data_IF_001977533103
#
_entry.id   IF_001977533103
#
_cell.length_a   1.000
_cell.length_b   1.000
_cell.length_c   1.000
_cell.angle_alpha   90.00
_cell.angle_beta   90.00
_cell.angle_gamma   90.00
#
_symmetry.space_group_name_H-M   'P 1'
#
loop_
_entity.id
_entity.type
_entity.pdbx_description
1 polymer ?
#
# COMPACT_ATOMS: atom_id res chain seq x y z
N UNK A 1 6.19 -35.02 -22.21
CA UNK A 1 7.42 -33.75 -21.37
C UNK A 1 7.44 -32.76 -22.60
N UNK A 2 6.54 -31.66 -22.19
CA UNK A 2 6.64 -30.25 -22.77
C UNK A 2 7.92 -29.50 -22.54
N UNK A 3 8.10 -28.66 -23.03
CA UNK A 3 8.87 -27.95 -22.81
C UNK A 3 8.18 -26.82 -22.22
N UNK A 4 8.68 -25.69 -21.14
CA UNK A 4 8.35 -24.53 -20.72
C UNK A 4 8.64 -23.36 -22.18
N UNK A 5 7.44 -22.35 -22.05
CA UNK A 5 7.24 -20.96 -22.74
C UNK A 5 8.85 -20.43 -21.86
N UNK A 6 10.02 -19.98 -22.54
CA UNK A 6 11.24 -19.03 -22.18
C UNK A 6 11.23 -17.89 -23.11
N UNK A 7 10.25 -18.21 -24.02
CA UNK A 7 10.22 -16.68 -25.04
C UNK A 7 9.50 -15.34 -24.18
N UNK A 8 9.47 -14.62 -24.55
CA UNK A 8 8.74 -13.07 -24.01
C UNK A 8 7.81 -13.35 -24.98
N UNK A 9 6.53 -12.80 -24.20
CA UNK A 9 5.39 -12.33 -24.60
C UNK A 9 5.19 -10.96 -24.40
N UNK A 10 4.67 -10.18 -25.74
CA UNK A 10 4.61 -8.89 -25.63
C UNK A 10 3.33 -8.83 -26.28
N UNK A 11 2.72 -7.98 -24.97
CA UNK A 11 1.07 -7.05 -25.81
C UNK A 11 1.37 -6.03 -25.75
N UNK A 12 1.05 -5.71 -26.87
CA UNK A 12 1.11 -4.42 -27.62
C UNK A 12 0.30 -3.72 -28.28
N UNK A 13 0.16 -2.20 -28.90
CA UNK A 13 -0.25 -1.36 -29.50
C UNK A 13 -1.95 -1.56 -29.30
N UNK A 14 -1.75 -1.04 -27.70
CA UNK A 14 -3.11 -0.82 -26.89
C UNK A 14 -3.59 0.58 -26.76
N UNK A 15 -4.65 1.15 -27.71
CA UNK A 15 -5.06 2.49 -27.65
C UNK A 15 -5.28 2.79 -26.05
N UNK A 16 -5.04 4.75 -25.96
CA UNK A 16 -5.12 5.29 -24.68
C UNK A 16 -6.34 4.95 -24.14
N UNK A 17 -6.25 4.39 -23.18
CA UNK A 17 -7.65 4.79 -22.02
C UNK A 17 -8.49 2.98 -22.43
N UNK A 18 -7.70 2.43 -23.35
CA UNK A 18 -8.43 1.01 -23.45
C UNK A 18 -8.08 -0.31 -22.30
N UNK A 19 -8.70 -1.14 -22.21
CA UNK A 19 -8.00 -2.26 -21.47
C UNK A 19 -7.54 -3.35 -22.15
N UNK A 20 -6.41 -4.02 -21.33
CA UNK A 20 -5.84 -5.60 -22.16
C UNK A 20 -6.09 -6.33 -21.49
N UNK A 21 -6.33 -7.49 -21.64
CA UNK A 21 -6.47 -9.24 -21.26
C UNK A 21 -4.99 -9.23 -21.76
N UNK A 22 -4.10 -9.88 -20.24
CA UNK A 22 -3.01 -10.47 -20.46
C UNK A 22 -2.89 -11.73 -19.51
N UNK A 23 -1.96 -12.82 -19.90
CA UNK A 23 -2.03 -14.05 -19.17
C UNK A 23 -0.50 -14.41 -18.93
N UNK A 24 -0.01 -14.60 -17.31
CA UNK A 24 1.81 -14.87 -17.14
C UNK A 24 2.04 -16.25 -18.20
N UNK A 25 2.47 -15.91 -18.90
CA UNK A 25 2.87 -17.17 -19.67
C UNK A 25 3.76 -18.69 -19.25
N UNK A 26 4.34 -18.11 -18.13
CA UNK A 26 5.91 -18.95 -17.43
C UNK A 26 4.70 -20.09 -16.05
N UNK A 27 5.71 -20.77 -16.10
CA UNK A 27 5.26 -21.69 -14.97
C UNK A 27 5.61 -21.04 -13.66
N UNK A 28 6.02 -19.91 -12.89
CA UNK A 28 6.49 -19.42 -12.03
C UNK A 28 5.74 -17.95 -11.91
N UNK A 29 5.51 -17.33 -10.76
CA UNK A 29 5.02 -16.04 -10.83
C UNK A 29 6.25 -15.06 -11.18
N UNK A 30 5.67 -14.21 -11.59
CA UNK A 30 5.86 -13.07 -12.20
C UNK A 30 5.76 -11.36 -11.42
N UNK A 31 7.30 -11.14 -11.22
CA UNK A 31 7.15 -9.57 -10.59
C UNK A 31 6.27 -8.11 -11.59
N UNK A 32 5.40 -8.01 -11.39
CA UNK A 32 4.52 -6.39 -12.06
C UNK A 32 5.81 -5.39 -12.38
N UNK A 33 6.47 -4.88 -11.31
CA UNK A 33 7.34 -4.02 -11.01
C UNK A 33 8.79 -4.46 -11.92
N UNK A 34 8.96 -5.58 -12.42
CA UNK A 34 10.12 -6.04 -13.35
C UNK A 34 9.54 -6.11 -14.82
N UNK A 35 8.23 -6.37 -15.15
CA UNK A 35 7.49 -6.02 -16.78
C UNK A 35 8.43 -4.74 -17.65
N UNK A 36 8.74 -4.99 -18.54
CA UNK A 36 8.74 -4.29 -19.58
C UNK A 36 7.32 -3.12 -19.38
N UNK A 37 7.01 -2.17 -19.52
CA UNK A 37 6.15 -1.17 -19.39
C UNK A 37 6.02 -0.03 -20.20
N UNK A 38 5.09 0.29 -21.50
CA UNK A 38 5.01 1.55 -21.58
C UNK A 38 4.01 1.87 -22.02
N UNK A 39 3.12 3.60 -21.05
CA UNK A 39 2.17 3.96 -20.99
C UNK A 39 1.38 3.32 -20.15
N UNK A 40 2.07 2.20 -19.66
CA UNK A 40 1.00 1.29 -18.73
C UNK A 40 1.87 1.37 -17.38
N UNK A 41 1.14 1.17 -16.29
CA UNK A 41 1.28 1.70 -14.67
C UNK A 41 0.70 0.43 -14.13
N UNK A 42 -0.73 0.01 -14.31
CA UNK A 42 -1.08 -0.18 -13.32
C UNK A 42 -1.35 -2.02 -13.81
N UNK A 43 -1.38 -2.92 -12.83
CA UNK A 43 -1.88 -4.34 -13.01
C UNK A 43 -3.69 -4.56 -11.97
N UNK A 44 -4.15 -5.44 -12.55
CA UNK A 44 -5.47 -5.71 -12.28
C UNK A 44 -5.54 -7.23 -12.24
N UNK A 45 -5.73 -8.12 -11.17
CA UNK A 45 -5.84 -9.49 -11.33
C UNK A 45 -7.57 -9.82 -10.78
N UNK A 46 -8.22 -10.30 -11.22
CA UNK A 46 -9.74 -10.67 -10.11
C UNK A 46 -9.26 -11.37 -9.19
N UNK A 47 -9.76 -11.36 -7.94
CA UNK A 47 -9.55 -12.35 -6.77
C UNK A 47 -10.87 -13.03 -6.73
N UNK A 48 -11.30 -14.11 -7.14
CA UNK A 48 -12.65 -14.98 -6.91
C UNK A 48 -13.27 -14.97 -5.56
N UNK A 49 -12.46 -15.01 -4.24
CA UNK A 49 -11.87 -15.42 -3.17
C UNK A 49 -13.44 -14.36 -2.61
N UNK A 50 -12.69 -12.72 -2.54
CA UNK A 50 -13.06 -11.62 -2.76
C UNK A 50 -14.70 -11.00 -3.96
N UNK A 51 -14.41 -11.69 -4.94
CA UNK A 51 -15.30 -11.13 -5.72
C UNK A 51 -14.77 -9.87 -5.87
N UNK A 52 -13.85 -9.93 -6.22
CA UNK A 52 -13.15 -8.39 -6.65
C UNK A 52 -11.90 -7.97 -7.66
N UNK A 53 -11.66 -6.96 -8.06
CA UNK A 53 -10.47 -7.35 -8.94
C UNK A 53 -8.90 -6.45 -7.59
N UNK A 54 -8.20 -7.22 -7.36
CA UNK A 54 -6.91 -6.76 -6.89
C UNK A 54 -6.23 -6.04 -8.15
N UNK A 55 -5.61 -4.54 -7.33
CA UNK A 55 -4.82 -4.09 -8.40
C UNK A 55 -3.40 -3.68 -8.10
N UNK A 56 -2.55 -3.09 -8.66
CA UNK A 56 -1.18 -3.16 -8.07
C UNK A 56 -0.64 -1.72 -9.04
N UNK A 57 -0.14 -0.40 -9.07
CA UNK A 57 0.02 0.29 -9.63
C UNK A 57 1.96 0.33 -10.10
N UNK A 58 3.25 -0.33 -9.01
CA UNK A 58 4.04 -0.28 -8.90
C UNK A 58 4.70 0.36 -7.27
N UNK A 59 3.76 0.82 -6.96
CA UNK A 59 3.98 1.05 -5.56
C UNK A 59 3.11 0.76 -4.43
N UNK A 60 1.99 0.75 -4.38
CA UNK A 60 0.85 0.38 -3.61
C UNK A 60 -0.40 -0.58 -4.04
N UNK A 61 -1.58 -1.15 -3.65
CA UNK A 61 -2.64 -1.46 -3.89
C UNK A 61 -2.55 -2.77 -3.16
N UNK A 62 -4.11 -3.48 -3.27
CA UNK A 62 -4.75 -4.43 -2.82
C UNK A 62 -4.03 -5.92 -3.77
N UNK A 63 -3.24 -6.19 -4.63
CA UNK A 63 -2.96 -6.96 -5.27
C UNK A 63 -1.21 -7.55 -4.68
N UNK A 64 -1.20 -8.24 -3.62
CA UNK A 64 0.06 -8.44 -2.85
C UNK A 64 1.67 -8.33 -3.62
N UNK A 65 2.58 -7.00 -3.62
CA UNK A 65 3.75 -6.75 -3.82
C UNK A 65 3.85 -6.75 -5.68
N UNK A 66 2.47 -6.80 -6.44
CA UNK A 66 2.51 -6.54 -7.85
C UNK A 66 2.37 -8.60 -8.22
N UNK A 67 2.41 -9.13 -7.54
CA UNK A 67 3.07 -10.25 -8.05
C UNK A 67 2.00 -10.92 -8.73
N UNK A 68 1.97 -11.57 -9.65
CA UNK A 68 1.05 -11.93 -10.86
C UNK A 68 1.31 -13.96 -10.88
N UNK A 69 0.46 -14.64 -9.94
CA UNK A 69 0.78 -16.19 -9.83
C UNK A 69 0.50 -16.92 -11.50
N UNK A 70 1.62 -18.04 -11.85
CA UNK A 70 1.75 -18.81 -12.90
C UNK A 70 0.64 -18.99 -13.29
N UNK A 71 0.69 -18.90 -15.05
CA UNK A 71 -0.51 -19.15 -16.39
C UNK A 71 -2.27 -17.96 -15.55
N UNK A 72 -1.70 -16.84 -14.59
CA UNK A 72 -2.79 -16.48 -14.21
C UNK A 72 -3.36 -15.34 -15.45
N UNK A 73 -4.39 -15.20 -15.98
CA UNK A 73 -5.19 -13.77 -16.46
C UNK A 73 -5.03 -12.34 -15.37
N UNK A 74 -4.80 -11.32 -16.45
CA UNK A 74 -4.82 -10.08 -15.54
C UNK A 74 -5.14 -9.29 -16.56
N UNK A 75 -5.68 -7.77 -16.22
CA UNK A 75 -5.99 -6.64 -16.65
C UNK A 75 -5.19 -5.84 -16.49
N UNK A 76 -4.54 -5.23 -17.82
CA UNK A 76 -3.81 -3.73 -17.47
C UNK A 76 -4.48 -2.63 -18.43
N UNK A 77 -4.07 -1.41 -17.82
CA UNK A 77 -4.62 0.17 -18.36
C UNK A 77 -3.93 0.82 -19.56
N UNK A 78 -3.47 0.92 -20.24
CA UNK A 78 -3.22 1.76 -21.18
C UNK A 78 -3.43 3.45 -21.01
N UNK A 79 -2.34 4.08 -20.58
CA UNK A 79 -2.60 5.61 -20.44
C UNK A 79 -1.57 6.42 -20.71
N UNK A 80 -2.00 7.32 -21.03
CA UNK A 80 -1.02 9.18 -21.87
C UNK A 80 -0.51 8.33 -23.17
N UNK A 81 -1.25 7.69 -23.64
CA UNK A 81 -0.74 6.97 -24.96
C UNK A 81 -0.39 5.64 -25.30
N UNK A 82 -0.15 4.85 -26.38
CA UNK A 82 -0.32 3.65 -27.13
C UNK A 82 0.29 2.51 -25.89
N UNK A 83 -0.05 1.58 -25.14
CA UNK A 83 0.55 0.99 -24.73
C UNK A 83 0.90 -0.06 -25.00
N UNK A 84 1.86 -0.77 -24.25
CA UNK A 84 2.19 -2.31 -24.56
C UNK A 84 3.36 -2.33 -22.88
N UNK A 85 3.12 -4.07 -23.07
CA UNK A 85 4.09 -4.55 -21.97
C UNK A 85 4.88 -5.81 -22.28
N UNK A 86 5.83 -6.09 -21.91
CA UNK A 86 6.73 -7.46 -22.46
C UNK A 86 7.14 -8.14 -20.99
N UNK A 87 6.45 -9.46 -21.11
CA UNK A 87 6.90 -10.26 -20.00
C UNK A 87 7.76 -11.13 -20.32
N UNK A 88 8.92 -11.41 -19.80
CA UNK A 88 10.27 -12.11 -19.74
C UNK A 88 10.29 -13.06 -18.62
N UNK A 89 10.94 -14.34 -18.73
CA UNK A 89 11.19 -15.07 -17.72
C UNK A 89 12.09 -14.77 -16.91
N UNK A 90 12.75 -13.73 -16.88
CA UNK A 90 13.87 -12.85 -15.83
C UNK A 90 12.87 -12.26 -15.02
N UNK A 91 11.43 -11.38 -15.54
CA UNK A 91 10.79 -10.94 -14.42
C UNK A 91 10.06 -12.13 -13.09
N UNK A 92 10.50 -12.91 -13.27
CA UNK A 92 10.25 -13.81 -12.32
C UNK A 92 10.79 -13.60 -11.03
N UNK A 93 9.63 -13.90 -10.42
CA UNK A 93 9.94 -13.22 -8.80
C UNK A 93 10.62 -14.15 -7.99
N UNK A 94 11.78 -13.79 -7.45
CA UNK A 94 12.55 -14.45 -6.56
C UNK A 94 11.95 -15.01 -5.23
N UNK A 95 11.32 -13.97 -4.84
CA UNK A 95 10.30 -14.64 -3.44
C UNK A 95 8.74 -15.72 -3.52
N UNK A 96 8.44 -16.51 -3.10
CA UNK A 96 7.40 -16.95 -2.21
C UNK A 96 6.91 -16.39 -1.46
N UNK A 97 5.75 -15.75 -1.50
CA UNK A 97 5.24 -15.21 -0.35
C UNK A 97 5.98 -14.04 0.82
N UNK A 98 4.82 -12.84 0.38
CA UNK A 98 5.26 -11.56 1.51
C UNK A 98 6.84 -10.94 1.29
N UNK A 99 6.47 -9.74 0.38
CA UNK A 99 7.42 -8.59 -0.08
C UNK A 99 7.07 -7.45 0.46
N UNK A 100 7.41 -6.89 1.56
CA UNK A 100 7.35 -5.41 2.04
C UNK A 100 8.24 -5.35 0.95
N UNK A 101 8.03 -4.19 -0.28
CA UNK A 101 9.40 -3.70 -0.68
C UNK A 101 9.71 -1.97 0.57
N UNK A 102 10.46 -2.10 0.77
CA UNK A 102 10.85 -1.05 1.15
C UNK A 102 11.38 0.11 0.48
N UNK A 103 10.56 0.58 -0.39
CA UNK A 103 11.22 2.14 -1.23
C UNK A 103 12.26 2.50 -0.54
N UNK A 104 13.29 2.34 -0.95
CA UNK A 104 14.61 3.15 -0.80
C UNK A 104 14.80 4.71 -1.25
N UNK A 105 14.25 5.00 -1.66
CA UNK A 105 14.40 6.16 -2.13
C UNK A 105 13.39 7.27 -1.16
N UNK A 106 12.62 6.87 -0.17
CA UNK A 106 12.33 7.98 0.36
C UNK A 106 11.07 8.85 -0.07
N UNK A 107 10.84 8.73 -1.33
CA UNK A 107 10.31 9.76 -1.84
C UNK A 107 8.75 9.13 -2.17
N UNK A 108 7.66 7.91 -1.40
CA UNK A 108 7.21 7.52 -2.04
C UNK A 108 6.26 7.24 -0.50
N UNK A 109 4.73 7.27 -0.42
CA UNK A 109 4.22 6.65 0.71
C UNK A 109 2.57 6.68 0.18
N UNK A 110 2.22 5.43 1.03
CA UNK A 110 0.22 4.91 1.03
C UNK A 110 -0.37 5.04 2.34
N UNK A 111 -1.67 5.09 2.04
CA UNK A 111 -2.93 5.18 2.83
C UNK A 111 -3.38 4.13 2.15
N UNK A 112 -3.58 2.72 2.81
CA UNK A 112 -5.20 1.82 2.37
C UNK A 112 -5.71 1.93 3.76
N UNK A 113 -7.05 1.66 2.69
CA UNK A 113 -8.87 1.83 3.62
C UNK A 113 -8.92 0.52 3.64
N UNK A 114 -9.12 -0.17 4.47
CA UNK A 114 -9.87 -1.52 4.50
C UNK A 114 -11.48 -1.54 4.93
N UNK A 115 -11.99 -1.97 3.83
CA UNK A 115 -13.68 -1.85 4.11
C UNK A 115 -14.14 -3.23 4.48
N UNK A 116 -14.85 -2.99 5.11
CA UNK A 116 -15.34 -4.53 5.06
C UNK A 116 -16.90 -4.15 6.53
N UNK A 117 -17.95 -5.61 5.64
CA UNK A 117 -19.25 -5.79 6.31
C UNK A 117 -19.15 -7.30 6.96
N UNK A 118 -20.13 -7.97 7.35
CA UNK A 118 -19.80 -9.23 8.21
C UNK A 118 -19.72 -10.16 7.20
N UNK A 119 -19.92 -9.79 5.51
CA UNK A 119 -20.32 -10.84 4.50
C UNK A 119 -18.72 -10.91 3.50
N UNK A 120 -18.58 -9.46 3.22
CA UNK A 120 -17.65 -9.10 2.18
C UNK A 120 -16.79 -8.38 2.34
N UNK A 121 -15.56 -7.79 1.93
CA UNK A 121 -14.45 -7.02 2.00
C UNK A 121 -13.83 -5.89 0.84
N UNK A 122 -13.25 -5.04 0.83
CA UNK A 122 -12.64 -4.05 -0.40
C UNK A 122 -11.57 -3.66 -0.20
N UNK A 123 -10.83 -2.84 -0.47
CA UNK A 123 -9.78 -2.21 -0.15
C UNK A 123 -9.08 -0.48 -1.12
N UNK A 124 -9.11 0.22 -1.07
CA UNK A 124 -8.75 1.86 -1.35
C UNK A 124 -7.97 2.62 -1.09
N UNK A 125 -6.78 2.74 -1.94
CA UNK A 125 -5.82 2.99 -2.08
C UNK A 125 -5.69 5.00 -2.28
N UNK A 126 -4.75 5.64 -1.47
CA UNK A 126 -3.53 6.73 -1.68
C UNK A 126 -2.34 6.50 -1.57
N UNK A 127 -1.73 6.66 -2.81
CA UNK A 127 -0.39 7.03 -2.69
C UNK A 127 0.04 8.29 -3.00
N UNK A 128 1.15 8.18 -3.04
CA UNK A 128 2.42 9.41 -2.70
C UNK A 128 3.70 9.42 -3.47
N UNK A 129 3.38 9.90 -4.52
CA UNK A 129 4.58 9.59 -5.67
C UNK A 129 5.20 11.50 -6.14
N UNK A 130 6.76 11.02 -6.17
CA UNK A 130 7.10 12.50 -6.90
C UNK A 130 6.14 13.53 -7.68
N UNK A 131 6.29 12.61 -8.96
CA UNK A 131 5.77 12.46 -9.94
C UNK A 131 3.94 13.24 -9.73
N UNK A 132 2.96 12.56 -8.73
CA UNK A 132 2.04 12.17 -8.47
C UNK A 132 1.07 13.98 -9.08
N UNK A 133 0.10 13.78 -9.19
CA UNK A 133 -0.76 14.81 -9.81
C UNK A 133 -2.05 15.71 -8.79
N UNK A 134 -2.61 16.27 -8.12
CA UNK A 134 -3.89 16.02 -7.69
C UNK A 134 -4.76 16.04 -8.50
N UNK A 135 -4.48 15.96 -10.10
CA UNK A 135 -5.38 15.19 -11.10
C UNK A 135 -5.43 13.85 -11.33
N UNK A 136 -6.02 13.60 -12.65
CA UNK A 136 -5.42 12.24 -13.32
C UNK A 136 -4.10 12.35 -13.47
N UNK A 137 -3.74 11.04 -13.01
CA UNK A 137 -2.20 10.65 -13.69
C UNK A 137 -2.07 8.97 -14.13
N UNK A 138 -1.03 8.99 -14.13
CA UNK A 138 -0.83 7.68 -14.63
C UNK A 138 -0.22 6.59 -14.05
N UNK A 139 -0.32 6.69 -13.06
CA UNK A 139 -0.66 5.81 -12.00
C UNK A 139 -1.29 5.75 -10.82
N UNK A 140 -2.49 6.43 -11.12
CA UNK A 140 -3.83 6.69 -10.79
C UNK A 140 -4.54 4.79 -11.00
N UNK A 141 -5.38 4.07 -10.38
CA UNK A 141 -5.98 3.36 -11.02
C UNK A 141 -7.06 2.90 -10.73
N UNK A 142 -8.26 2.72 -12.21
CA UNK A 142 -9.43 2.98 -11.99
C UNK A 142 -9.94 1.81 -10.88
N UNK A 143 -11.07 1.69 -10.07
CA UNK A 143 -12.15 0.81 -9.79
C UNK A 143 -12.84 0.16 -10.80
N UNK A 144 -12.31 -1.18 -10.90
CA UNK A 144 -13.14 -1.78 -11.62
C UNK A 144 -14.10 -2.54 -10.62
N UNK A 145 -14.98 -2.66 -11.23
CA UNK A 145 -16.53 -3.41 -11.08
C UNK A 145 -16.52 -4.89 -11.66
N UNK A 146 -17.16 -5.78 -10.98
CA UNK A 146 -17.18 -7.36 -11.69
C UNK A 146 -18.01 -6.83 -13.10
N UNK A 147 -17.94 -8.06 -13.55
CA UNK A 147 -18.68 -7.46 -15.27
C UNK A 147 -20.14 -8.43 -14.89
N UNK A 148 -20.81 -9.24 -13.65
CA UNK A 148 -22.17 -9.60 -13.45
C UNK A 148 -22.47 -8.63 -12.35
N UNK A 149 -23.92 -8.51 -11.92
CA UNK A 149 -23.73 -8.13 -10.15
C UNK A 149 -24.02 -9.10 -9.52
N UNK A 150 -23.66 -8.49 -8.15
CA UNK A 150 -23.09 -9.36 -7.46
C UNK A 150 -23.05 -8.44 -5.49
N UNK A 151 -23.74 -8.73 -4.79
CA UNK A 151 -23.79 -8.43 -3.39
C UNK A 151 -21.85 -7.82 -3.05
N UNK A 152 -21.71 -6.58 -2.31
CA UNK A 152 -20.51 -6.19 -2.68
C UNK A 152 -20.29 -5.10 -1.75
N UNK A 153 -19.32 -4.63 -0.70
CA UNK A 153 -19.10 -3.45 -0.15
C UNK A 153 -17.89 -3.09 -1.43
N UNK A 154 -17.87 -1.52 -1.63
CA UNK A 154 -17.16 -0.77 -2.15
C UNK A 154 -16.51 0.35 -1.93
N UNK A 155 -15.35 0.80 -1.77
CA UNK A 155 -14.56 1.62 -1.28
C UNK A 155 -13.89 2.22 -2.64
N UNK A 156 -13.94 3.62 -3.08
CA UNK A 156 -13.18 4.21 -3.96
C UNK A 156 -13.47 5.52 -3.62
N UNK A 157 -12.08 6.20 -4.54
CA UNK A 157 -12.10 7.67 -4.35
C UNK A 157 -12.64 8.34 -5.62
N UNK A 158 -13.01 9.59 -5.29
CA UNK A 158 -13.13 10.32 -6.96
C UNK A 158 -12.28 11.39 -7.32
N UNK A 159 -11.90 11.40 -8.55
CA UNK A 159 -11.36 12.70 -8.82
C UNK A 159 -11.19 12.97 -10.70
N UNK A 160 -11.79 13.94 -10.83
CA UNK A 160 -12.16 14.39 -12.40
C UNK A 160 -12.97 13.67 -12.99
N UNK A 161 -14.08 13.14 -11.90
CA UNK A 161 -14.95 12.36 -13.29
C UNK A 161 -14.60 10.73 -12.76
N UNK A 162 -13.75 10.42 -12.33
CA UNK A 162 -13.45 9.06 -12.13
C UNK A 162 -13.44 8.33 -11.05
N UNK A 163 -13.74 6.86 -10.95
CA UNK A 163 -13.78 6.33 -9.66
C UNK A 163 -12.26 5.34 -9.69
N UNK A 164 -11.50 5.70 -8.37
CA UNK A 164 -10.44 5.35 -8.24
C UNK A 164 -10.25 4.32 -7.45
N UNK A 165 -9.13 3.24 -7.20
CA UNK A 165 -9.18 1.73 -6.60
C UNK A 165 -7.71 2.66 -6.37
N UNK A 166 -6.85 3.16 -6.91
CA UNK A 166 -5.72 3.66 -6.27
C UNK A 166 -6.00 5.45 -6.76
N UNK A 167 -5.77 6.14 -5.74
CA UNK A 167 -5.31 7.77 -6.06
C UNK A 167 -4.10 8.23 -5.43
N UNK A 168 -3.73 8.35 -6.74
CA UNK A 168 -2.19 9.16 -6.60
C UNK A 168 -1.97 10.29 -6.34
N UNK A 169 -1.35 11.09 -5.15
CA UNK A 169 -1.05 12.37 -4.77
C UNK A 169 0.27 12.80 -5.26
N UNK A 170 0.40 13.94 -5.22
CA UNK A 170 2.01 14.50 -5.21
C UNK A 170 2.91 13.94 -4.00
N UNK A 171 4.23 13.87 -4.04
CA UNK A 171 4.48 13.58 -2.31
C UNK A 171 4.38 15.09 -1.96
N UNK A 172 5.20 15.90 -2.45
CA UNK A 172 4.92 17.47 -2.66
C UNK A 172 4.08 18.19 -3.08
N UNK A 173 3.52 19.48 -2.00
CA UNK A 173 2.60 20.36 -2.79
C UNK A 173 2.59 21.70 -1.74
N UNK A 174 2.54 22.60 -2.05
CA UNK A 174 1.98 24.21 -1.86
C UNK A 174 0.41 23.84 -1.44
N UNK A 175 -0.29 23.19 -2.08
CA UNK A 175 -1.96 23.22 -1.43
C UNK A 175 -1.79 22.02 -1.09
N UNK A 176 -3.20 22.12 0.03
CA UNK A 176 -4.21 21.07 0.60
C UNK A 176 -4.64 20.52 -0.39
N UNK A 177 -5.07 19.40 -0.84
CA UNK A 177 -5.79 18.48 -1.50
C UNK A 177 -7.14 17.76 -0.87
N UNK A 178 -8.03 18.38 -1.42
CA UNK A 178 -9.76 18.01 -1.09
C UNK A 178 -10.23 16.86 -2.55
N UNK A 179 -10.53 15.68 -1.79
CA UNK A 179 -11.28 14.58 -2.86
C UNK A 179 -12.26 13.86 -1.65
N UNK A 180 -13.43 13.32 -2.70
CA UNK A 180 -14.39 12.40 -2.17
C UNK A 180 -14.17 10.95 -2.04
N UNK A 181 -13.98 10.16 -0.71
CA UNK A 181 -14.23 9.31 -0.34
C UNK A 181 -15.36 8.93 -0.74
N UNK A 182 -15.64 7.21 -1.03
CA UNK A 182 -17.08 6.51 -0.87
C UNK A 182 -17.34 5.41 -0.52
N UNK A 183 -17.89 4.92 0.35
CA UNK A 183 -18.08 3.81 0.29
C UNK A 183 -19.48 3.50 -0.16
N UNK A 184 -19.27 2.33 -0.94
CA UNK A 184 -21.04 1.98 -1.38
C UNK A 184 -20.96 0.44 -0.78
N UNK A 185 -22.39 0.45 -0.75
CA UNK A 185 -22.77 -1.61 -0.78
C UNK A 185 -23.90 -1.57 -1.33
N UNK A 186 -23.43 -2.32 -2.39
CA UNK A 186 -24.64 -3.12 -3.30
C UNK A 186 -24.69 -4.74 -3.15
N UNK A 187 -26.34 -4.03 -2.75
CA UNK A 187 -27.09 -5.52 -2.58
C UNK A 187 -27.85 -5.87 -3.67
N UNK A 188 -27.32 -7.12 -3.83
CA UNK A 188 -28.20 -8.28 -4.78
C UNK A 188 -29.45 -9.47 -4.82
N UNK A 189 -30.55 -9.11 -5.24
CA UNK A 189 -31.36 -10.53 -4.85
C UNK A 189 -30.83 -11.68 -5.87
N UNK A 190 -31.60 -13.37 -5.97
CA UNK A 190 -31.36 -14.40 -6.71
C UNK A 190 -31.99 -13.75 -7.65
N UNK A 191 -32.60 -12.54 -7.95
CA UNK A 191 -33.65 -12.77 -9.60
C UNK A 191 -32.09 -11.48 -10.11
N UNK A 192 -31.13 -11.48 -9.47
CA UNK A 192 -29.96 -10.32 -9.82
C UNK A 192 -30.64 -8.56 -10.06
N UNK A 193 -31.20 -8.30 -9.36
CA UNK A 193 -31.48 -7.23 -8.88
C UNK A 193 -31.31 -6.34 -7.55
N UNK A 194 -30.82 -5.22 -7.94
CA UNK A 194 -30.41 -4.27 -6.72
C UNK A 194 -31.72 -3.83 -6.11
N UNK A 195 -31.57 -4.27 -4.81
CA UNK A 195 -32.03 -4.20 -3.56
C UNK A 195 -31.84 -2.77 -2.64
N UNK A 196 -32.73 -2.31 -1.71
CA UNK A 196 -32.03 -1.35 -0.75
C UNK A 196 -32.26 -1.80 0.30
N UNK A 197 -31.16 -1.94 1.00
CA UNK A 197 -30.54 -2.29 2.52
C UNK A 197 -29.43 -1.10 2.80
N UNK A 198 -29.66 -1.49 4.15
CA UNK A 198 -28.87 -0.31 5.50
C UNK A 198 -28.20 -1.57 5.79
N UNK A 199 -26.75 -1.03 5.84
CA UNK A 199 -26.07 -2.18 5.58
C UNK A 199 -24.49 -1.42 6.55
N UNK A 200 -24.15 -2.12 8.27
CA UNK A 200 -23.24 -1.61 8.75
C UNK A 200 -21.64 -2.12 8.09
N UNK A 201 -20.95 -1.23 8.32
CA UNK A 201 -19.88 -0.78 7.63
C UNK A 201 -18.52 -0.60 8.94
N UNK A 202 -17.36 -1.39 9.06
CA UNK A 202 -16.39 -0.97 9.51
C UNK A 202 -15.33 -0.73 8.28
N UNK A 203 -14.65 0.60 8.64
CA UNK A 203 -13.42 1.07 7.49
C UNK A 203 -12.56 1.39 8.78
N UNK A 204 -10.93 0.53 8.06
CA UNK A 204 -9.53 0.37 8.74
C UNK A 204 -8.79 0.96 8.32
N UNK A 205 -7.90 1.72 8.88
CA UNK A 205 -6.65 2.49 8.10
C UNK A 205 -5.23 1.86 8.59
N UNK A 206 -4.12 2.58 8.05
CA UNK A 206 -2.84 2.28 8.28
C UNK A 206 -2.01 3.60 8.01
N UNK A 207 -1.52 4.11 8.80
CA UNK A 207 -0.70 5.70 8.78
C UNK A 207 1.02 5.40 8.89
N UNK A 208 1.27 3.60 8.78
CA UNK A 208 2.65 3.40 8.50
C UNK A 208 3.91 3.84 7.66
N UNK A 209 2.72 3.67 6.39
CA UNK A 209 3.63 4.41 5.27
C UNK A 209 3.43 6.11 4.60
N UNK A 210 2.53 6.37 5.60
CA UNK A 210 2.01 8.15 5.31
C UNK A 210 3.56 8.77 5.58
N UNK A 211 3.77 9.72 4.87
CA UNK A 211 5.46 10.85 5.01
C UNK A 211 4.79 11.49 5.87
N UNK A 212 6.12 11.72 6.82
CA UNK A 212 6.03 12.71 8.24
C UNK A 212 5.57 14.57 7.84
N UNK A 213 5.79 14.73 6.43
CA UNK A 213 4.88 15.96 6.19
C UNK A 213 3.53 15.96 5.58
N UNK A 214 3.61 14.72 5.42
CA UNK A 214 1.98 14.61 5.16
C UNK A 214 1.24 14.81 6.20
N UNK A 215 -0.31 15.16 6.46
CA UNK A 215 -1.35 15.20 7.34
C UNK A 215 -2.62 14.82 6.37
N UNK A 216 -3.20 13.50 6.97
CA UNK A 216 -4.53 13.49 6.26
C UNK A 216 -5.66 13.74 7.26
N UNK A 217 -7.19 13.57 7.25
CA UNK A 217 -7.88 14.32 7.78
C UNK A 217 -9.17 13.65 6.87
N UNK A 218 -10.14 12.95 7.95
CA UNK A 218 -11.54 12.32 7.12
C UNK A 218 -12.46 13.16 7.57
N UNK A 219 -13.48 13.99 6.32
CA UNK A 219 -14.67 14.18 7.00
C UNK A 219 -16.06 13.44 6.68
N UNK A 220 -16.84 12.81 7.43
CA UNK A 220 -18.48 12.20 7.91
C UNK A 220 -19.21 13.38 6.89
N UNK A 221 -19.32 13.34 5.86
CA UNK A 221 -20.41 14.19 5.37
C UNK A 221 -21.66 14.43 5.83
N UNK A 222 -21.96 13.08 6.85
CA UNK A 222 -23.28 12.96 7.15
C UNK A 222 -23.61 13.52 8.20
N UNK A 223 -22.41 13.32 9.01
CA UNK A 223 -22.35 14.10 10.63
C UNK A 223 -21.82 15.18 10.74
N UNK A 224 -21.45 15.50 9.88
CA UNK A 224 -20.10 16.85 9.50
C UNK A 224 -19.23 16.91 10.61
N UNK A 225 -18.58 15.20 11.28
CA UNK A 225 -17.47 15.29 12.17
C UNK A 225 -16.46 14.86 11.39
N UNK A 226 -15.16 15.50 11.90
CA UNK A 226 -13.69 16.08 10.99
C UNK A 226 -12.93 14.64 12.21
N UNK A 227 -12.47 13.82 11.66
CA UNK A 227 -12.34 12.81 12.28
C UNK A 227 -10.17 12.59 11.95
N UNK A 228 -9.39 13.01 12.76
CA UNK A 228 -8.37 12.79 12.53
C UNK A 228 -7.75 11.17 12.59
N UNK A 229 -7.26 10.91 11.34
CA UNK A 229 -7.08 9.40 11.55
C UNK A 229 -5.38 8.58 11.93
N UNK A 230 -5.03 9.69 12.63
CA UNK A 230 -4.07 9.57 13.96
C UNK A 230 -4.35 9.18 15.31
N UNK A 231 -5.38 9.91 15.48
CA UNK A 231 -5.98 9.35 16.95
C UNK A 231 -6.88 7.71 16.86
N UNK A 232 -7.41 7.56 15.88
CA UNK A 232 -7.81 6.27 15.91
C UNK A 232 -7.80 5.71 14.68
N UNK A 233 -7.62 4.31 14.20
CA UNK A 233 -7.20 3.70 13.24
C UNK A 233 -8.57 2.48 12.57
N UNK A 234 -9.58 3.08 13.18
CA UNK A 234 -11.29 2.44 12.99
C UNK A 234 -12.10 2.87 12.50
N UNK A 235 -13.00 2.98 12.05
CA UNK A 235 -14.47 3.70 11.84
C UNK A 235 -15.52 2.55 11.87
N UNK A 236 -16.78 2.85 12.31
CA UNK A 236 -17.75 2.01 12.12
C UNK A 236 -18.87 2.98 11.93
N UNK A 237 -19.93 2.79 10.83
CA UNK A 237 -20.81 3.36 9.87
C UNK A 237 -21.89 3.04 9.53
N UNK A 238 -23.16 3.40 8.86
CA UNK A 238 -23.85 2.62 8.03
C UNK A 238 -23.85 3.38 7.16
N UNK A 239 -24.00 2.58 6.03
CA UNK A 239 -24.56 2.51 4.33
C UNK A 239 -25.78 2.38 3.88
N UNK A 240 -26.00 2.90 3.11
CA UNK A 240 -27.61 2.29 2.32
C UNK A 240 -27.20 2.10 1.11
N UNK A 241 -27.32 0.70 0.58
CA UNK A 241 -27.37 -0.70 -0.55
C UNK A 241 -27.72 0.63 -1.80
N UNK A 242 -27.21 0.92 -2.65
CA UNK A 242 -27.62 1.85 -4.13
C UNK A 242 -28.53 0.99 -4.63
N UNK A 243 -29.48 1.40 -5.10
CA UNK A 243 -30.31 1.06 -6.15
C UNK A 243 -30.03 0.44 -7.72
N UNK A 244 -29.14 1.06 -8.21
CA UNK A 244 -28.55 0.77 -9.72
C UNK A 244 -26.98 0.42 -9.22
N UNK A 245 -26.84 -0.57 -10.45
CA UNK A 245 -25.12 -0.77 -11.09
C UNK A 245 -24.65 0.46 -12.21
N UNK A 246 -23.80 0.96 -12.02
CA UNK A 246 -23.62 1.71 -13.41
C UNK A 246 -23.29 1.19 -14.39
N UNK A 247 -24.11 1.78 -15.82
CA UNK A 247 -24.47 0.99 -16.80
C UNK A 247 -22.93 0.68 -17.40
N UNK A 248 -22.91 -0.46 -17.58
CA UNK A 248 -21.74 -0.54 -18.30
C UNK A 248 -21.75 -0.57 -19.80
N UNK A 249 -20.93 0.28 -19.73
CA UNK A 249 -20.48 1.34 -20.92
C UNK A 249 -18.79 1.68 -21.46
N UNK A 250 -18.48 1.61 -22.33
CA UNK A 250 -16.71 1.66 -22.36
C UNK A 250 -16.23 2.97 -21.60
N UNK A 251 -17.29 3.47 -20.41
CA UNK A 251 -16.55 4.20 -19.95
C UNK A 251 -16.14 3.74 -18.41
N UNK A 252 -14.95 4.15 -17.50
CA UNK A 252 -15.05 3.11 -16.20
C UNK A 252 -16.92 3.84 -15.51
N UNK A 253 -17.04 3.21 -14.49
CA UNK A 253 -18.20 3.41 -13.61
C UNK A 253 -18.29 4.99 -13.21
N UNK A 254 -19.23 5.46 -13.91
CA UNK A 254 -19.49 7.06 -13.49
C UNK A 254 -20.70 7.15 -12.59
N UNK A 255 -19.96 6.47 -11.45
CA UNK A 255 -21.61 7.29 -9.91
C UNK A 255 -20.32 8.01 -9.80
N UNK A 256 -20.81 9.22 -9.68
CA UNK A 256 -19.94 10.92 -9.48
C UNK A 256 -21.07 11.09 -8.51
N UNK A 257 -20.06 11.02 -6.83
CA UNK A 257 -21.04 12.40 -6.02
C UNK A 257 -19.78 13.52 -6.28
N UNK A 258 -20.96 14.72 -6.32
CA UNK A 258 -20.05 15.62 -6.36
C UNK A 258 -19.18 16.12 -4.69
N UNK A 259 -18.39 16.66 -4.73
CA UNK A 259 -17.56 16.91 -3.19
C UNK A 259 -18.54 17.43 -2.66
N UNK A 260 -18.57 16.49 -1.43
CA UNK A 260 -19.57 16.61 -0.59
C UNK A 260 -20.86 16.03 -0.29
N UNK A 261 -21.50 15.17 -1.58
CA UNK A 261 -21.93 14.04 -1.42
C UNK A 261 -21.73 12.64 -1.34
N UNK A 262 -20.47 12.44 -1.45
CA UNK A 262 -19.69 11.38 -1.07
C UNK A 262 -20.26 10.54 0.71
N UNK A 263 -19.95 10.14 0.85
CA UNK A 263 -19.85 9.85 2.63
C UNK A 263 -18.93 10.13 3.18
N UNK A 264 -17.75 10.41 2.59
CA UNK A 264 -16.53 11.29 3.10
C UNK A 264 -16.02 12.07 2.15
N UNK A 265 -14.88 13.10 2.90
CA UNK A 265 -14.29 13.89 2.40
C UNK A 265 -13.00 13.48 2.99
N UNK A 266 -11.57 13.80 1.81
CA UNK A 266 -10.40 13.06 2.70
C UNK A 266 -9.67 14.85 2.27
N UNK A 267 -9.17 15.18 3.35
CA UNK A 267 -8.17 16.35 3.15
C UNK A 267 -6.78 16.04 3.74
N UNK A 268 -5.98 16.27 2.48
CA UNK A 268 -4.55 15.82 2.73
C UNK A 268 -3.95 17.43 2.67
N UNK A 269 -2.91 17.45 3.51
CA UNK A 269 -2.42 19.08 3.99
C UNK A 269 -0.86 18.47 3.86
N UNK A 270 0.51 19.38 3.51
CA UNK A 270 1.52 19.56 3.01
C UNK A 270 1.89 20.17 4.15
N UNK A 271 3.20 20.22 4.99
CA UNK A 271 3.65 21.16 5.76
C UNK A 271 5.44 21.33 4.89
N UNK A 272 5.73 22.12 5.01
CA UNK A 272 6.86 22.07 4.14
C UNK A 272 7.83 21.74 4.34
N UNK A 273 8.31 20.91 3.17
CA UNK A 273 9.98 20.46 3.59
C UNK A 273 10.45 21.64 3.28
N UNK A 274 11.57 21.86 4.55
CA UNK A 274 11.81 22.83 5.04
C UNK A 274 13.26 23.68 3.83
N UNK A 275 13.11 24.09 2.86
CA UNK A 275 14.34 24.91 2.44
C UNK A 275 15.06 25.74 3.16
N UNK A 276 15.89 25.12 3.63
CA UNK A 276 17.18 25.47 4.76
C UNK A 276 16.85 26.73 4.97
N UNK A 277 16.10 26.56 6.18
CA UNK A 277 16.30 27.47 7.48
C UNK A 277 15.45 27.02 8.37
N UNK A 278 16.01 26.29 9.36
CA UNK A 278 16.22 25.46 10.94
C UNK A 278 14.56 25.15 10.94
N UNK A 279 14.07 24.30 10.87
CA UNK A 279 13.75 23.09 12.16
C UNK A 279 13.72 21.83 11.22
N UNK A 280 14.38 20.68 10.58
CA UNK A 280 14.61 19.50 10.83
C UNK A 280 14.11 19.28 12.26
N UNK A 281 13.51 18.99 13.45
CA UNK A 281 13.14 18.76 14.61
C UNK A 281 14.31 17.35 14.37
N UNK A 282 15.52 17.57 14.61
CA UNK A 282 16.59 16.78 14.55
C UNK A 282 15.73 16.29 15.76
N UNK A 283 16.28 15.05 16.12
CA UNK A 283 16.05 14.25 17.22
C UNK A 283 16.67 14.92 18.39
N UNK A 284 15.42 15.74 19.53
CA UNK A 284 16.30 16.34 20.44
C UNK A 284 16.99 15.80 21.53
N UNK A 285 16.53 14.06 21.10
CA UNK A 285 17.18 12.83 22.47
C UNK A 285 17.34 11.73 21.43
N UNK A 286 17.98 11.14 22.47
CA UNK A 286 18.25 9.84 22.04
C UNK A 286 16.69 8.53 22.33
N UNK A 287 16.69 8.09 21.61
CA UNK A 287 15.05 6.86 21.53
C UNK A 287 15.58 5.49 20.68
N UNK A 288 15.27 4.81 21.17
CA UNK A 288 15.23 3.24 20.81
C UNK A 288 13.66 3.26 20.72
N UNK A 289 13.08 2.95 20.12
CA UNK A 289 11.43 2.24 19.69
C UNK A 289 11.54 1.18 20.05
N UNK A 290 10.29 0.03 20.39
CA UNK A 290 9.85 -0.57 19.94
C UNK A 290 10.61 -1.49 18.50
N UNK A 291 10.75 -2.72 18.34
CA UNK A 291 10.87 -3.39 17.15
C UNK A 291 9.45 -3.71 16.39
N UNK A 292 9.27 -3.60 14.93
CA UNK A 292 8.09 -4.02 14.51
C UNK A 292 8.41 -4.57 13.29
N UNK A 293 8.24 -5.96 13.09
CA UNK A 293 6.89 -6.22 14.19
C UNK A 293 7.52 -7.36 15.85
N UNK A 294 6.60 -7.34 16.51
CA UNK A 294 7.05 -8.26 17.86
C UNK A 294 5.47 -8.76 18.32
N UNK A 295 5.21 -9.88 18.12
CA UNK A 295 6.41 -10.47 17.90
C UNK A 295 6.74 -10.76 16.10
N UNK A 296 7.61 -11.29 15.51
CA UNK A 296 8.09 -11.47 13.93
C UNK A 296 8.78 -12.35 13.67
N UNK A 297 8.62 -12.32 12.03
CA UNK A 297 8.66 -13.72 11.79
C UNK A 297 9.36 -13.50 10.14
N UNK A 298 10.68 -13.91 9.76
CA UNK A 298 11.62 -14.24 10.63
C UNK A 298 12.42 -12.60 10.35
N UNK A 299 11.93 -11.39 10.04
CA UNK A 299 12.42 -10.23 9.54
C UNK A 299 11.59 -9.37 10.85
N UNK A 300 12.49 -8.58 11.80
CA UNK A 300 12.05 -7.02 12.56
C UNK A 300 12.79 -5.70 12.40
N UNK A 301 12.41 -4.96 12.03
CA UNK A 301 13.01 -3.60 12.08
C UNK A 301 12.91 -2.92 13.45
N UNK A 302 14.22 -2.06 13.83
CA UNK A 302 14.43 -1.68 14.96
C UNK A 302 14.80 -0.03 14.78
N UNK A 303 13.91 1.15 14.96
CA UNK A 303 14.13 2.20 15.25
C UNK A 303 14.77 3.10 15.63
N UNK A 304 15.10 3.63 16.12
CA UNK A 304 16.50 4.58 16.84
C UNK A 304 16.60 5.93 16.42
N UNK A 305 17.08 7.21 17.39
CA UNK A 305 17.21 8.92 16.97
C UNK A 305 18.28 9.12 17.92
N UNK A 306 18.94 9.49 16.55
CA UNK A 306 20.34 10.51 17.04
C UNK A 306 20.13 12.17 17.00
N UNK A 307 20.32 12.10 18.11
CA UNK A 307 20.45 13.83 18.12
C UNK A 307 21.60 14.55 18.01
N UNK A 308 22.81 14.01 17.53
CA UNK A 308 23.92 14.14 17.25
C UNK A 308 24.75 13.21 16.73
N UNK A 309 25.96 13.38 15.67
CA UNK A 309 26.66 12.35 15.24
C UNK A 309 27.26 11.87 16.35
N UNK A 310 27.29 10.06 16.10
CA UNK A 310 27.65 9.43 17.53
C UNK A 310 28.15 8.15 16.76
N UNK A 311 29.22 7.78 16.97
CA UNK A 311 29.06 5.90 17.06
C UNK A 311 28.25 4.93 17.72
N UNK A 312 27.63 4.47 16.98
CA UNK A 312 26.54 3.80 17.52
C UNK A 312 26.89 2.01 16.98
N UNK A 313 26.26 1.14 18.25
CA UNK A 313 26.76 0.13 18.07
C UNK A 313 25.07 -0.45 18.92
N UNK A 314 25.07 -1.63 17.86
CA UNK A 314 23.27 -1.77 17.67
C UNK A 314 23.74 -3.85 17.88
N UNK A 315 23.33 -4.60 19.17
CA UNK A 315 23.81 -5.84 18.96
C UNK A 315 23.07 -6.53 19.97
N UNK A 316 22.65 -7.66 19.00
CA UNK A 316 21.36 -8.75 19.41
C UNK A 316 21.88 -9.60 20.62
N UNK A 317 21.25 -10.26 21.43
CA UNK A 317 21.78 -10.79 22.48
C UNK A 317 20.48 -12.34 22.76
N UNK A 318 20.73 -13.37 22.94
CA UNK A 318 20.07 -14.22 23.61
C UNK A 318 19.29 -14.41 25.30
N UNK A 319 18.55 -15.05 25.62
CA UNK A 319 18.26 -14.57 27.23
C UNK A 319 19.53 -15.13 28.24
N UNK A 320 20.46 -15.72 27.72
CA UNK A 320 21.40 -16.22 28.35
C UNK A 320 22.86 -14.86 28.29
N UNK A 321 21.99 -13.89 27.49
CA UNK A 321 23.41 -12.98 27.59
C UNK A 321 24.38 -13.10 26.53
N UNK A 322 24.73 -13.93 25.56
CA UNK A 322 25.07 -14.37 25.24
C UNK A 322 24.98 -13.95 23.51
N UNK A 323 25.90 -13.20 22.92
CA UNK A 323 25.49 -12.10 21.58
C UNK A 323 24.83 -13.04 20.44
N UNK A 324 24.34 -12.91 20.00
CA UNK A 324 24.14 -13.33 18.81
C UNK A 324 24.30 -12.83 17.06
N UNK A 325 24.07 -11.34 16.79
CA UNK A 325 24.26 -10.70 16.01
C UNK A 325 25.04 -9.21 16.56
N UNK A 326 26.03 -8.62 15.82
CA UNK A 326 26.43 -7.43 15.81
C UNK A 326 25.47 -6.33 14.43
N UNK A 327 24.57 -6.16 14.34
CA UNK A 327 23.42 -5.16 13.60
C UNK A 327 24.58 -4.40 13.03
N UNK A 328 24.90 -3.14 13.99
CA UNK A 328 25.54 -1.93 13.68
C UNK A 328 27.05 -1.95 14.63
N UNK A 329 28.03 -1.18 13.89
CA UNK A 329 29.07 -0.76 15.23
C UNK A 329 29.76 0.12 13.90
N UNK A 330 29.35 1.35 13.83
CA UNK A 330 30.00 2.40 13.27
C UNK A 330 29.34 3.45 13.53
N UNK A 331 29.92 4.95 13.58
CA UNK A 331 30.04 6.41 13.52
C UNK A 331 28.40 6.58 12.02
N UNK A 332 27.46 6.88 12.75
CA UNK A 332 26.34 7.58 11.95
C UNK A 332 26.22 8.98 12.17
N UNK A 333 25.36 9.66 10.95
CA UNK A 333 24.99 11.02 11.00
C UNK A 333 23.70 11.13 12.35
N UNK A 334 23.92 12.39 12.57
CA UNK A 334 22.37 12.83 13.36
C UNK A 334 21.20 12.52 12.58
N UNK A 335 19.81 12.24 13.10
CA UNK A 335 18.67 12.08 12.44
C UNK A 335 17.98 10.66 13.11
N UNK A 336 16.86 10.44 12.24
CA UNK A 336 15.93 9.28 13.32
C UNK A 336 16.77 7.58 11.49
N UNK A 337 16.75 6.78 12.19
CA UNK A 337 17.88 6.16 11.75
C UNK A 337 16.69 4.22 11.73
N UNK A 338 16.80 3.48 11.09
CA UNK A 338 16.32 2.04 11.07
C UNK A 338 18.02 1.41 10.54
N UNK A 339 17.33 -0.08 10.98
CA UNK A 339 18.41 -1.68 11.27
C UNK A 339 17.24 -2.43 11.25
N UNK A 340 17.16 -3.19 10.22
CA UNK A 340 16.85 -4.33 10.02
C UNK A 340 17.44 -6.19 11.05
N UNK A 341 16.56 -6.81 11.24
CA UNK A 341 17.62 -8.14 11.79
C UNK A 341 16.19 -9.23 11.19
N UNK A 342 17.05 -10.08 10.48
CA UNK A 342 16.16 -11.19 9.93
C UNK A 342 16.81 -12.68 10.60
N UNK A 343 16.80 -12.77 11.73
CA UNK A 343 16.17 -13.80 12.69
C UNK A 343 17.95 -14.70 12.32
N UNK A 344 19.42 -13.82 11.64
CA UNK A 344 20.37 -14.52 11.70
C UNK A 344 21.27 -14.53 12.80
N UNK A 345 22.44 -15.20 12.89
CA UNK A 345 23.66 -14.84 14.22
C UNK A 345 24.66 -14.05 13.03
N UNK A 346 25.84 -14.23 13.63
CA UNK A 346 26.97 -13.15 12.71
C UNK A 346 27.29 -13.96 11.90
N UNK A 347 27.21 -15.98 11.94
CA UNK A 347 27.89 -16.12 10.85
C UNK A 347 27.25 -16.51 9.52
N UNK A 348 25.53 -15.98 9.75
CA UNK A 348 24.78 -15.76 8.67
C UNK A 348 23.35 -17.03 9.12
N UNK A 349 23.69 -17.72 9.93
CA UNK A 349 23.19 -18.76 10.33
C UNK A 349 21.30 -18.80 11.03
N UNK A 350 20.86 -19.06 10.60
CA UNK A 350 19.29 -18.81 11.33
C UNK A 350 19.44 -19.45 13.12
N UNK A 351 18.73 -18.51 13.93
CA UNK A 351 18.75 -18.48 14.72
C UNK A 351 17.17 -19.28 15.73
N UNK A 352 17.35 -19.78 16.70
CA UNK A 352 15.97 -20.60 16.76
C UNK A 352 14.49 -19.73 17.09
N UNK A 353 13.80 -20.30 17.06
CA UNK A 353 12.48 -19.08 17.56
C UNK A 353 12.39 -18.88 19.37
N UNK A 354 12.35 -17.93 19.57
CA UNK A 354 12.33 -17.29 21.14
C UNK A 354 12.60 -15.65 21.43
N UNK A 355 12.82 -15.59 22.76
CA UNK A 355 13.11 -14.29 23.24
C UNK A 355 14.41 -13.63 22.77
N UNK A 356 14.73 -12.79 22.58
CA UNK A 356 15.70 -12.24 22.20
C UNK A 356 15.94 -10.46 22.56
N UNK A 357 17.29 -10.38 22.81
CA UNK A 357 17.28 -9.10 23.95
C UNK A 357 17.89 -7.91 22.57
N UNK A 358 17.38 -6.69 22.04
CA UNK A 358 18.21 -5.44 21.72
C UNK A 358 18.81 -4.63 22.28
N UNK A 359 20.81 -4.32 22.14
CA UNK A 359 20.64 -3.03 22.79
C UNK A 359 21.37 -2.54 21.65
N UNK A 360 21.26 -1.07 22.10
CA UNK A 360 21.97 0.15 21.53
C UNK A 360 22.65 0.70 22.12
N UNK A 361 23.88 1.38 22.06
CA UNK A 361 25.02 2.13 22.56
C UNK A 361 24.86 3.05 21.61
N UNK A 362 24.67 4.37 21.79
CA UNK A 362 25.78 5.91 21.58
C UNK A 362 25.55 6.54 22.92
N UNK A 363 27.04 7.04 21.95
CA UNK A 363 27.94 8.23 22.81
C UNK A 363 27.46 7.44 25.00
N UNK A 364 26.90 8.38 25.60
CA UNK A 364 26.32 7.91 26.81
C UNK A 364 25.28 7.10 26.89
N UNK A 365 24.53 6.81 26.17
CA UNK A 365 23.03 6.12 25.95
C UNK A 365 23.53 4.91 26.00
N UNK A 366 22.65 3.83 26.89
CA UNK A 366 22.27 2.66 26.74
C UNK A 366 20.92 2.16 27.05
N UNK A 367 20.52 1.59 25.97
CA UNK A 367 18.94 1.32 26.00
C UNK A 367 19.07 -0.43 25.63
N UNK A 368 17.88 -0.88 25.95
CA UNK A 368 17.54 -2.15 25.68
C UNK A 368 16.20 -2.57 24.78
N UNK A 369 15.89 -3.74 24.56
CA UNK A 369 14.10 -4.07 24.15
C UNK A 369 14.28 -5.33 23.85
N UNK A 370 12.86 -5.67 23.83
CA UNK A 370 12.98 -7.09 24.14
C UNK A 370 12.01 -7.74 22.69
N UNK A 371 12.49 -8.21 21.63
CA UNK A 371 11.86 -9.19 20.66
C UNK A 371 11.33 -10.60 20.59
N UNK A 372 10.31 -11.07 20.44
CA UNK A 372 9.90 -12.36 20.36
C UNK A 372 10.24 -12.32 18.90
N UNK A 373 10.96 -13.65 18.20
CA UNK A 373 11.20 -14.39 17.31
C UNK A 373 9.72 -15.52 17.27
N UNK A 374 8.73 -15.60 15.77
CA UNK A 374 7.74 -16.96 15.80
C UNK A 374 8.98 -17.96 14.71
N UNK A 375 8.13 -19.01 14.76
CA UNK A 375 8.57 -19.68 13.71
C UNK A 375 7.90 -19.66 12.60
#
# INVERSE_FOLDING_TARGET
SGTYNSSAATYGSIPSGNYALAGNPFPHTIDWDNVAKTNVTTAYVWDDASSAYKSWNGSSGSLTNGLIAPLQGFLFLASGGTGSITMEAADKSTSAGTFYKILNDGSTGSVGFNIATADYTDQTFISFMNNGEAGIDAADANKLLPLSPSSRVVGLSYVEGKSLDINNLPYESDNAISFPLDVMYLNVNDNSEFVTQEETVTMTWDLNELPEHITMTLTDNTTNSIIDLTQQSELTFTTVAKGSFPSWGNEAVSIYPELGSSHFTVDVSYSEMGTDNEEHTMPIQYALHQNYPNPFNPITTLHYNLPEKSHVNITIYDMLGRRVKTLINRKQSTGFKTVEWNATNDAGDFVSSGVYLYVIQSGKLRHSGKMVLLK
#
